data_IF_726951740793
#
_entry.id   IF_726951740793
#
_cell.length_a   1.000
_cell.length_b   1.000
_cell.length_c   1.000
_cell.angle_alpha   90.00
_cell.angle_beta   90.00
_cell.angle_gamma   90.00
#
_symmetry.space_group_name_H-M   'P 1'
#
loop_
_entity.id
_entity.type
_entity.pdbx_description
1 polymer ?
#
# COMPACT_ATOMS: atom_id res chain seq x y z
N UNK A 1 4.65 5.63 19.88
CA UNK A 1 3.82 4.23 19.36
C UNK A 1 2.85 4.29 19.31
N UNK A 2 2.03 3.95 17.97
CA UNK A 2 0.87 4.29 17.37
C UNK A 2 -0.28 2.98 17.85
N UNK A 3 -1.13 2.93 18.23
CA UNK A 3 -1.76 1.92 19.20
C UNK A 3 -2.48 0.73 18.64
N UNK A 4 -1.81 -0.33 18.54
CA UNK A 4 -2.25 -1.31 17.66
C UNK A 4 -4.25 -1.34 17.20
N UNK A 5 -5.05 -1.07 18.37
CA UNK A 5 -6.22 -0.67 18.43
C UNK A 5 -6.87 0.27 17.38
N UNK A 6 -5.99 0.79 16.57
CA UNK A 6 -6.64 1.81 15.56
C UNK A 6 -6.12 1.66 14.41
N UNK A 7 -5.07 0.64 13.96
CA UNK A 7 -4.74 0.10 13.07
C UNK A 7 -5.72 -0.78 12.77
N UNK A 8 -6.17 -1.47 14.03
CA UNK A 8 -7.26 -2.86 13.36
C UNK A 8 -8.97 -2.34 12.83
N UNK A 9 -9.09 -1.19 13.78
CA UNK A 9 -10.21 -0.51 12.98
C UNK A 9 -10.50 -0.14 11.66
N UNK A 10 -9.37 0.21 11.40
CA UNK A 10 -9.17 0.42 9.49
C UNK A 10 -9.06 -0.15 8.43
N UNK A 11 -8.71 -1.43 8.14
CA UNK A 11 -8.54 -2.98 7.75
C UNK A 11 -9.91 -3.28 7.77
N UNK A 12 -10.88 -3.37 8.68
CA UNK A 12 -11.91 -3.64 8.99
C UNK A 12 -13.26 -2.81 7.51
N UNK A 13 -13.10 -1.74 7.26
CA UNK A 13 -13.80 -0.83 6.54
C UNK A 13 -12.40 -0.32 5.14
N UNK A 14 -11.30 -0.27 5.37
CA UNK A 14 -10.28 0.05 3.80
C UNK A 14 -9.35 -1.42 3.72
N UNK A 15 -9.86 -2.38 2.95
CA UNK A 15 -9.10 -3.10 2.50
C UNK A 15 -7.12 -2.82 2.43
N UNK A 16 -7.55 -1.59 1.61
CA UNK A 16 -6.04 -0.98 1.70
C UNK A 16 -5.60 0.03 2.09
N UNK A 17 -6.62 -0.25 3.23
CA UNK A 17 -5.56 1.08 4.95
C UNK A 17 -3.65 0.08 4.61
N UNK A 18 -2.94 1.36 4.76
CA UNK A 18 -2.78 2.71 4.64
C UNK A 18 -3.24 3.54 3.79
N UNK A 19 -3.21 3.52 2.60
CA UNK A 19 -3.84 4.22 1.27
C UNK A 19 -5.01 4.41 1.57
N UNK A 20 -5.49 6.00 0.91
CA UNK A 20 -7.04 6.22 1.12
C UNK A 20 -8.02 5.88 0.28
N UNK A 21 -7.52 5.47 -0.81
CA UNK A 21 -8.13 4.75 -1.65
C UNK A 21 -7.73 3.22 -2.50
N UNK A 22 -8.80 2.64 -3.30
CA UNK A 22 -7.73 1.54 -4.03
C UNK A 22 -7.06 2.14 -5.35
N UNK A 23 -7.49 3.29 -6.06
CA UNK A 23 -7.08 4.24 -6.62
C UNK A 23 -5.69 4.81 -6.22
N UNK A 24 -5.68 4.85 -5.09
CA UNK A 24 -3.99 5.30 -4.26
C UNK A 24 -3.27 4.53 -4.36
N UNK A 25 -4.01 3.06 -3.87
CA UNK A 25 -2.93 1.59 -3.74
C UNK A 25 -2.09 1.26 -4.85
N UNK A 26 -3.09 1.31 -5.92
CA UNK A 26 -2.46 1.20 -7.52
C UNK A 26 -1.61 2.28 -7.61
N UNK A 27 -1.84 3.30 -7.56
CA UNK A 27 -0.84 3.98 -8.14
C UNK A 27 0.68 3.73 -7.08
N UNK A 28 0.75 3.76 -5.94
CA UNK A 28 1.58 3.18 -4.50
C UNK A 28 2.33 2.13 -5.29
N UNK A 29 1.60 1.06 -5.80
CA UNK A 29 1.85 -0.43 -6.48
C UNK A 29 2.46 -0.02 -7.29
N UNK A 30 2.30 1.05 -8.63
CA UNK A 30 2.63 1.05 -10.23
C UNK A 30 4.16 1.88 -9.27
N UNK A 31 4.39 2.84 -8.68
CA UNK A 31 5.07 3.51 -8.52
C UNK A 31 6.19 2.39 -7.84
N UNK A 32 6.00 1.84 -7.19
CA UNK A 32 7.46 0.36 -6.32
C UNK A 32 7.59 -0.62 -6.89
N UNK A 33 6.72 -0.78 -8.09
CA UNK A 33 7.13 -1.96 -9.16
C UNK A 33 8.04 -1.44 -10.04
N UNK A 34 8.07 0.23 -11.00
CA UNK A 34 8.31 0.07 -11.49
C UNK A 34 9.62 1.24 -11.88
N UNK A 35 9.71 1.47 -10.25
CA UNK A 35 10.64 3.26 -10.16
C UNK A 35 11.31 2.67 -9.02
N UNK A 36 12.78 3.13 -9.09
CA UNK A 36 13.56 3.12 -8.04
C UNK A 36 13.29 4.42 -6.78
N UNK A 37 13.61 4.29 -5.70
CA UNK A 37 13.42 5.06 -4.76
C UNK A 37 13.51 6.29 -4.71
N UNK A 38 14.81 6.66 -5.51
CA UNK A 38 15.45 7.53 -6.06
C UNK A 38 14.68 8.56 -7.25
N UNK A 39 13.78 7.58 -8.05
CA UNK A 39 12.71 8.44 -8.92
C UNK A 39 11.58 8.67 -8.48
N UNK A 40 11.21 7.96 -7.24
CA UNK A 40 10.13 7.88 -6.71
C UNK A 40 9.91 9.27 -5.70
N UNK A 41 11.03 9.71 -5.54
CA UNK A 41 11.09 10.92 -4.68
C UNK A 41 10.67 12.00 -5.28
N UNK A 42 11.59 12.24 -6.43
CA UNK A 42 10.90 13.30 -7.45
C UNK A 42 9.59 13.29 -8.15
N UNK A 43 9.22 12.29 -8.07
CA UNK A 43 7.93 11.91 -8.33
C UNK A 43 6.93 12.79 -7.64
N UNK A 44 6.77 12.62 -6.05
CA UNK A 44 5.76 12.84 -5.89
C UNK A 44 6.54 14.81 -5.10
N UNK A 45 7.50 14.82 -5.70
CA UNK A 45 7.40 16.84 -5.82
C UNK A 45 7.08 17.40 -7.03
N UNK A 46 6.29 16.56 -7.94
CA UNK A 46 5.90 17.08 -9.12
C UNK A 46 4.18 17.89 -8.70
N UNK A 47 4.48 19.38 -9.03
CA UNK A 47 3.52 20.30 -8.73
C UNK A 47 2.08 19.88 -9.18
N UNK A 48 1.91 19.22 -10.24
CA UNK A 48 0.38 18.10 -10.58
C UNK A 48 -0.10 17.47 -9.96
N UNK A 49 0.69 16.69 -8.68
CA UNK A 49 -0.08 16.69 -7.73
C UNK A 49 -0.67 17.16 -6.88
N UNK A 50 -0.66 18.61 -6.26
CA UNK A 50 -1.06 19.40 -5.51
C UNK A 50 -2.57 20.00 -5.55
N UNK A 51 -3.00 18.76 -6.34
CA UNK A 51 -4.61 18.67 -6.37
C UNK A 51 -5.12 17.46 -5.52
N UNK A 52 -4.35 16.11 -5.81
CA UNK A 52 -4.17 15.41 -5.01
C UNK A 52 -3.02 14.14 -5.24
N UNK A 53 -2.42 15.04 -3.50
CA UNK A 53 -1.02 14.51 -2.62
C UNK A 53 -1.24 13.27 -2.69
N UNK A 54 -0.46 12.37 -2.82
CA UNK A 54 -0.52 10.73 -2.32
C UNK A 54 -0.64 11.00 -0.75
N UNK A 55 -1.28 10.12 0.29
CA UNK A 55 -0.68 9.98 1.42
C UNK A 55 0.62 9.29 1.93
N UNK A 56 1.15 8.89 1.61
CA UNK A 56 2.72 8.61 1.39
C UNK A 56 3.60 10.27 0.83
N UNK A 57 4.54 10.54 1.71
CA UNK A 57 5.47 11.45 1.47
C UNK A 57 6.93 11.19 0.80
N UNK A 58 6.93 9.66 1.02
CA UNK A 58 8.67 9.45 0.54
C UNK A 58 8.42 7.96 0.14
N UNK A 59 9.29 7.70 -0.97
CA UNK A 59 9.71 6.33 -0.98
C UNK A 59 9.72 4.94 -0.56
N UNK A 60 10.25 5.75 0.82
CA UNK A 60 10.53 5.10 2.15
C UNK A 60 9.25 4.51 2.65
N UNK A 61 8.69 5.89 2.85
CA UNK A 61 6.78 5.51 3.66
C UNK A 61 6.00 4.58 2.58
N UNK A 62 6.14 5.02 1.85
CA UNK A 62 5.73 3.88 0.47
C UNK A 62 6.00 2.67 0.58
N UNK A 63 6.90 2.14 0.91
CA UNK A 63 7.36 0.86 0.55
C UNK A 63 7.41 0.20 2.12
N UNK A 64 7.33 1.44 3.09
CA UNK A 64 7.16 0.77 4.08
C UNK A 64 5.90 0.28 4.66
N UNK A 65 4.47 1.02 3.63
CA UNK A 65 3.37 0.79 3.38
C UNK A 65 3.05 -0.36 2.89
N UNK A 66 3.97 -0.76 2.11
CA UNK A 66 3.97 -1.98 0.79
C UNK A 66 4.12 -3.80 1.93
N UNK A 67 5.48 -2.91 2.66
CA UNK A 67 5.25 -4.09 3.24
C UNK A 67 4.80 -4.58 4.46
N UNK A 68 4.01 -3.85 5.24
CA UNK A 68 2.66 -3.69 6.44
C UNK A 68 1.79 -4.43 5.65
N UNK A 69 1.62 -4.49 4.21
CA UNK A 69 0.08 -5.01 3.62
C UNK A 69 0.01 -6.49 4.08
N UNK A 70 -0.90 -7.32 4.24
CA UNK A 70 -0.91 -8.73 4.31
C UNK A 70 -0.51 -9.18 3.15
N UNK A 71 0.23 -9.95 3.22
CA UNK A 71 0.75 -10.71 1.92
C UNK A 71 -0.91 -11.44 1.64
N UNK A 72 -1.21 -11.30 0.35
CA UNK A 72 -2.19 -11.99 -0.05
C UNK A 72 -2.86 -13.20 0.26
N UNK A 73 -3.83 -13.92 0.72
CA UNK A 73 -4.51 -15.29 0.98
C UNK A 73 -3.10 -16.38 0.65
N UNK A 74 -1.95 -16.49 1.40
CA UNK A 74 -0.85 -17.78 1.16
C UNK A 74 -1.60 -18.71 0.56
N UNK A 75 -1.50 -18.98 -1.27
CA UNK A 75 -2.70 -19.83 -1.86
C UNK A 75 -2.71 -21.13 -1.03
N UNK A 76 -3.85 -21.31 -0.36
CA UNK A 76 -3.62 -22.69 0.58
C UNK A 76 -4.44 -23.65 -0.41
N UNK A 77 -3.32 -24.57 -1.05
CA UNK A 77 -3.36 -25.88 -2.06
C UNK A 77 -4.67 -26.88 -1.48
N UNK A 78 -5.64 -26.57 -1.62
CA UNK A 78 -7.09 -27.72 -0.97
C UNK A 78 -6.64 -29.16 -1.87
N UNK A 79 -5.65 -29.40 -0.82
CA UNK A 79 -5.76 -31.07 -1.55
C UNK A 79 -6.88 -31.65 -1.15
N UNK A 80 -7.96 -32.53 -2.38
CA UNK A 80 -9.33 -32.71 -2.12
C UNK A 80 -8.86 -34.29 -1.74
N UNK A 81 -9.41 -34.69 -1.03
CA UNK A 81 -9.42 -36.28 -0.59
C UNK A 81 -10.47 -36.87 -1.24
N UNK A 82 -9.95 -37.43 -2.34
CA UNK A 82 -11.03 -38.20 -2.92
C UNK A 82 -11.68 -38.97 -2.17
N UNK A 83 -12.90 -38.95 -2.28
CA UNK A 83 -14.08 -39.95 -1.97
C UNK A 83 -14.12 -41.30 -2.26
#
# INVERSE_FOLDING_TARGET
MRSQVGYMKNWETNIHWPFQSRAEWRLGKFLAENLTQAQINPFLKLDWLDGQKPSFTSARQLLDWMDTLPSGPGWQVMQLERL
#
